data_IF_023714908000
#
_entry.id   IF_023714908000
#
_cell.length_a   1.000
_cell.length_b   1.000
_cell.length_c   1.000
_cell.angle_alpha   90.00
_cell.angle_beta   90.00
_cell.angle_gamma   90.00
#
_symmetry.space_group_name_H-M   'P 1'
#
loop_
_entity.id
_entity.type
_entity.pdbx_description
1 polymer ?
#
# COMPACT_ATOMS: atom_id res chain seq x y z
N UNK A 1 25.37 2.57 -1.32
CA UNK A 1 24.12 1.90 -1.14
C UNK A 1 23.42 3.00 -1.62
N UNK A 2 22.28 2.85 -1.95
CA UNK A 2 21.39 4.17 -2.66
C UNK A 2 19.97 4.13 -1.77
N UNK A 3 19.59 3.25 -1.06
CA UNK A 3 18.62 3.57 0.12
C UNK A 3 19.51 3.98 1.14
N UNK A 4 20.44 4.01 1.85
CA UNK A 4 20.86 4.68 3.07
C UNK A 4 21.29 6.20 2.50
N UNK A 5 21.71 6.18 1.28
CA UNK A 5 21.53 7.76 0.66
C UNK A 5 20.56 8.44 0.85
N UNK A 6 19.40 7.61 0.17
CA UNK A 6 18.00 8.72 0.30
C UNK A 6 17.89 8.86 1.63
N UNK A 7 18.00 8.01 2.52
CA UNK A 7 17.33 7.59 4.00
C UNK A 7 18.57 9.51 4.70
N UNK A 8 19.67 9.31 4.40
CA UNK A 8 20.57 10.23 4.78
C UNK A 8 20.16 11.79 4.00
N UNK A 9 19.41 12.00 2.89
CA UNK A 9 18.99 12.71 2.34
C UNK A 9 17.43 13.72 3.08
N UNK A 10 16.60 12.41 3.36
CA UNK A 10 15.57 12.55 4.23
C UNK A 10 16.02 13.22 5.09
N UNK A 11 16.87 12.83 6.13
CA UNK A 11 17.57 13.12 7.11
C UNK A 11 17.43 14.93 7.23
N UNK A 12 18.60 14.99 6.56
CA UNK A 12 19.16 16.68 6.23
C UNK A 12 17.80 17.40 5.57
N UNK A 13 16.75 17.23 4.91
CA UNK A 13 15.52 17.83 4.73
C UNK A 13 14.62 18.20 5.77
N UNK A 14 14.93 16.55 7.13
CA UNK A 14 13.80 17.24 7.83
C UNK A 14 14.86 18.05 8.85
N UNK A 15 16.04 17.89 9.17
CA UNK A 15 16.66 19.12 9.97
C UNK A 15 16.78 20.87 9.23
N UNK A 16 16.65 20.88 7.90
CA UNK A 16 16.13 22.04 7.48
C UNK A 16 14.93 22.47 7.62
N UNK A 17 14.06 21.34 7.43
CA UNK A 17 12.27 22.32 8.17
C UNK A 17 12.32 22.27 9.85
N UNK A 18 13.11 21.67 10.59
CA UNK A 18 13.06 22.24 11.87
C UNK A 18 13.78 23.33 12.40
N UNK A 19 14.87 24.05 11.29
CA UNK A 19 15.75 24.79 11.50
C UNK A 19 14.70 26.07 10.68
N UNK A 20 13.91 26.04 10.32
CA UNK A 20 12.99 26.64 9.46
C UNK A 20 12.04 27.23 10.22
N UNK A 21 11.18 26.16 10.85
CA UNK A 21 10.28 26.46 11.71
C UNK A 21 10.58 26.65 13.12
N UNK A 22 11.43 26.57 13.72
CA UNK A 22 12.11 27.67 14.80
C UNK A 22 12.12 28.61 14.29
N UNK A 23 12.82 29.06 13.67
CA UNK A 23 13.24 30.57 12.53
C UNK A 23 12.05 31.34 13.03
N UNK A 24 10.51 31.06 12.38
CA UNK A 24 9.53 31.98 12.55
C UNK A 24 8.25 31.24 13.37
N UNK A 25 8.76 31.95 14.89
CA UNK A 25 7.19 31.08 16.15
C UNK A 25 6.32 32.25 15.22
N UNK A 26 5.04 31.28 14.41
CA UNK A 26 3.91 32.37 14.13
C UNK A 26 3.44 32.66 15.69
N UNK A 27 2.04 33.37 15.62
CA UNK A 27 1.49 34.03 16.92
C UNK A 27 1.26 32.97 17.61
N UNK A 28 1.46 33.39 18.62
CA UNK A 28 0.68 32.10 20.11
C UNK A 28 -0.57 32.20 19.79
N UNK A 29 -1.40 30.80 19.59
CA UNK A 29 -2.57 30.29 19.53
C UNK A 29 -2.83 28.83 20.45
N UNK A 30 -2.58 29.22 21.84
CA UNK A 30 -2.94 27.88 22.31
C UNK A 30 -4.37 27.22 21.86
N UNK A 31 -4.25 26.07 21.68
CA UNK A 31 -5.35 25.22 21.20
C UNK A 31 -5.09 24.08 22.17
N UNK A 32 -5.98 23.73 23.03
CA UNK A 32 -5.89 22.28 23.86
C UNK A 32 -4.82 20.91 23.55
N UNK A 33 -3.62 21.28 23.92
CA UNK A 33 -2.79 20.13 24.50
C UNK A 33 -1.42 20.38 23.53
N UNK A 34 -1.48 21.50 22.23
CA UNK A 34 -0.24 21.33 21.57
C UNK A 34 0.42 22.54 22.07
N UNK A 35 2.20 22.07 22.52
CA UNK A 35 3.14 23.74 22.31
C UNK A 35 3.15 24.40 21.55
N UNK A 36 3.10 25.66 21.94
CA UNK A 36 2.78 26.27 20.60
C UNK A 36 4.81 26.57 19.98
N UNK A 37 4.52 26.47 18.81
CA UNK A 37 5.24 26.51 17.56
C UNK A 37 5.83 25.35 17.78
N UNK A 38 6.11 24.11 17.70
CA UNK A 38 6.25 22.89 18.06
C UNK A 38 5.58 21.86 16.97
N UNK A 39 6.23 20.98 16.28
CA UNK A 39 5.97 20.08 15.09
C UNK A 39 5.15 19.36 16.22
N UNK A 40 4.09 18.41 15.58
CA UNK A 40 3.43 17.68 16.07
C UNK A 40 3.52 15.97 16.35
N UNK A 41 2.95 15.84 17.19
CA UNK A 41 3.46 14.19 17.23
C UNK A 41 3.52 13.46 15.93
N UNK A 42 2.82 13.39 15.17
CA UNK A 42 2.41 13.00 14.15
C UNK A 42 4.11 13.19 13.13
N UNK A 43 5.05 14.25 13.30
CA UNK A 43 6.05 14.83 13.00
C UNK A 43 7.08 13.50 14.22
N UNK A 44 7.21 13.99 14.76
CA UNK A 44 8.54 13.05 15.74
C UNK A 44 8.40 11.77 15.25
N UNK A 45 6.70 11.06 15.15
CA UNK A 45 6.82 9.82 14.76
C UNK A 45 7.50 9.27 13.85
N UNK A 46 6.98 10.15 12.66
CA UNK A 46 7.96 10.16 11.35
C UNK A 46 9.04 9.93 11.26
N UNK A 47 9.86 11.08 12.36
CA UNK A 47 11.28 10.90 12.37
C UNK A 47 11.91 9.67 12.94
N UNK A 48 11.42 9.21 14.02
CA UNK A 48 11.54 8.13 14.68
C UNK A 48 11.64 6.98 13.37
N UNK A 49 10.93 6.75 12.92
CA UNK A 49 10.57 5.63 11.84
C UNK A 49 12.00 5.72 10.48
N UNK A 50 12.36 7.05 10.68
CA UNK A 50 13.52 7.73 9.87
C UNK A 50 14.81 6.97 10.10
N UNK A 51 15.06 7.31 11.63
CA UNK A 51 16.42 6.59 12.09
C UNK A 51 16.04 5.05 12.24
N UNK A 52 14.70 4.76 12.57
CA UNK A 52 14.63 3.00 12.52
C UNK A 52 15.03 2.43 11.18
N UNK A 53 14.37 2.53 10.60
CA UNK A 53 14.49 2.16 9.15
C UNK A 53 16.13 1.98 8.28
N UNK A 54 16.78 3.25 9.00
CA UNK A 54 17.99 3.68 8.59
C UNK A 54 19.19 2.53 9.59
N UNK A 55 18.75 2.34 10.84
CA UNK A 55 19.89 1.18 11.40
C UNK A 55 19.53 -0.06 11.09
N UNK A 56 17.90 -0.02 10.95
CA UNK A 56 17.79 -2.03 10.24
C UNK A 56 18.24 -1.81 8.94
N UNK A 57 18.42 -0.94 7.66
CA UNK A 57 19.17 -1.23 6.70
C UNK A 57 20.56 -0.70 6.89
N UNK A 58 21.27 -0.46 7.59
CA UNK A 58 22.14 -0.48 8.10
C UNK A 58 23.10 -1.87 8.44
N UNK A 59 22.49 -2.16 9.60
CA UNK A 59 22.68 -3.71 9.67
C UNK A 59 22.92 -4.66 9.07
N UNK A 60 21.46 -4.43 7.59
CA UNK A 60 21.22 -5.58 7.00
C UNK A 60 23.09 -5.37 6.04
N UNK A 61 23.02 -3.94 5.33
CA UNK A 61 24.36 -4.15 4.98
C UNK A 61 25.38 -4.37 5.45
N UNK A 62 25.60 -4.11 6.87
CA UNK A 62 26.97 -4.41 7.24
C UNK A 62 26.81 -6.03 7.46
N UNK A 63 26.22 -6.70 7.92
CA UNK A 63 26.01 -7.82 7.57
C UNK A 63 26.26 -8.91 6.71
N UNK A 64 25.70 -7.74 5.67
CA UNK A 64 25.68 -8.30 3.95
C UNK A 64 27.38 -8.51 3.29
N UNK A 65 28.03 -7.39 4.08
CA UNK A 65 29.57 -7.40 4.12
C UNK A 65 30.16 -8.14 4.76
N UNK A 66 30.14 -8.99 6.03
CA UNK A 66 30.92 -9.46 6.78
C UNK A 66 30.73 -11.14 6.68
N UNK A 67 30.18 -11.10 5.49
CA UNK A 67 29.93 -12.62 5.63
C UNK A 67 28.87 -13.63 6.73
N UNK A 68 28.71 -12.82 7.56
CA UNK A 68 28.08 -13.57 9.12
C UNK A 68 26.22 -13.03 9.03
N UNK A 69 25.79 -12.78 7.41
CA UNK A 69 24.45 -12.47 7.46
C UNK A 69 23.83 -13.93 7.60
N UNK A 70 23.58 -14.10 8.41
CA UNK A 70 22.16 -14.78 9.48
C UNK A 70 20.95 -14.41 9.26
N UNK A 71 20.46 -14.63 8.21
CA UNK A 71 19.13 -14.19 8.40
C UNK A 71 18.17 -15.03 9.63
N UNK A 72 17.19 -14.48 10.26
CA UNK A 72 16.09 -14.85 10.58
C UNK A 72 15.30 -15.18 9.03
N UNK A 73 14.58 -16.63 9.09
CA UNK A 73 13.87 -16.28 7.49
C UNK A 73 13.00 -15.69 7.22
N UNK A 74 13.60 -14.72 6.12
CA UNK A 74 12.41 -13.78 5.66
C UNK A 74 12.16 -14.42 4.84
N UNK A 75 10.23 -14.65 5.18
CA UNK A 75 9.42 -15.69 4.33
C UNK A 75 9.30 -14.77 2.58
N UNK A 76 9.56 -16.00 1.64
CA UNK A 76 9.41 -14.97 0.15
C UNK A 76 7.96 -14.76 0.18
N UNK A 77 7.75 -13.59 -0.89
CA UNK A 77 6.88 -13.22 -0.92
C UNK A 77 5.89 -14.23 -2.14
N UNK A 78 4.65 -14.41 -1.73
CA UNK A 78 4.00 -15.65 -1.94
C UNK A 78 3.59 -15.12 -3.68
N UNK A 79 3.43 -13.27 -4.28
CA UNK A 79 2.84 -12.62 -5.09
C UNK A 79 3.46 -13.45 -6.47
N UNK A 80 2.16 -14.00 -7.67
CA UNK A 80 3.38 -14.76 -8.54
C UNK A 80 2.42 -14.20 -10.11
N UNK A 81 2.35 -13.30 -10.68
CA UNK A 81 1.84 -12.94 -11.86
C UNK A 81 1.22 -14.01 -12.45
N UNK A 82 0.20 -13.48 -12.51
CA UNK A 82 -0.92 -14.41 -13.59
C UNK A 82 -1.22 -13.58 -14.69
N UNK A 83 -1.40 -14.13 -15.87
CA UNK A 83 -2.04 -13.76 -17.46
C UNK A 83 -3.62 -13.10 -17.51
N UNK A 84 -3.07 -11.90 -16.88
CA UNK A 84 -4.70 -11.26 -16.91
C UNK A 84 -4.64 -9.78 -17.93
N UNK A 85 -2.82 -9.67 -17.70
CA UNK A 85 -3.22 -7.99 -18.65
C UNK A 85 -2.65 -7.99 -19.78
N UNK A 86 -3.03 -8.16 -20.76
CA UNK A 86 -2.58 -8.08 -22.47
C UNK A 86 -1.24 -7.24 -22.70
N UNK A 87 -0.19 -7.79 -23.31
CA UNK A 87 0.99 -7.54 -23.45
C UNK A 87 0.39 -5.68 -24.57
N UNK A 88 1.48 -4.97 -24.30
CA UNK A 88 1.54 -3.14 -24.64
C UNK A 88 0.74 -3.29 -25.56
N UNK A 89 0.45 -3.81 -26.93
CA UNK A 89 0.30 -4.01 -28.26
C UNK A 89 -1.01 -4.62 -28.33
N UNK A 90 -2.02 -4.66 -27.47
CA UNK A 90 -3.17 -4.80 -28.26
C UNK A 90 -4.75 -3.77 -28.43
N UNK A 91 -4.78 -2.94 -29.06
CA UNK A 91 -5.69 -1.62 -28.85
C UNK A 91 -6.79 -2.68 -29.23
N UNK A 92 -7.35 -3.48 -29.11
CA UNK A 92 -8.19 -3.73 -29.99
C UNK A 92 -9.96 -3.86 -28.86
N UNK A 93 -10.74 -3.47 -28.94
CA UNK A 93 -11.98 -3.35 -28.06
C UNK A 93 -12.38 -4.55 -28.03
N UNK A 94 -12.49 -5.85 -28.97
CA UNK A 94 -12.94 -7.00 -28.57
C UNK A 94 -12.12 -8.03 -27.37
N UNK A 95 -10.95 -7.92 -27.31
CA UNK A 95 -9.99 -8.36 -26.46
C UNK A 95 -10.20 -8.24 -25.10
N UNK A 96 -10.43 -6.53 -24.56
CA UNK A 96 -11.08 -6.66 -23.34
C UNK A 96 -12.41 -6.82 -22.95
N UNK A 97 -13.52 -7.11 -24.05
CA UNK A 97 -14.68 -7.79 -24.03
C UNK A 97 -14.61 -9.00 -23.53
N UNK A 98 -13.67 -9.22 -24.21
CA UNK A 98 -13.27 -11.15 -24.02
C UNK A 98 -12.56 -11.25 -22.69
N UNK A 99 -11.67 -10.22 -21.95
CA UNK A 99 -11.19 -10.58 -20.75
C UNK A 99 -12.30 -10.34 -19.92
N UNK A 100 -13.37 -9.25 -19.88
CA UNK A 100 -14.07 -9.08 -18.54
C UNK A 100 -14.98 -10.29 -19.05
N UNK A 101 -15.37 -10.99 -19.95
CA UNK A 101 -16.17 -12.08 -19.81
C UNK A 101 -15.63 -13.31 -19.40
N UNK A 102 -14.26 -13.68 -18.99
CA UNK A 102 -13.54 -14.42 -18.48
C UNK A 102 -13.81 -14.02 -17.43
N UNK A 103 -12.56 -13.35 -16.55
CA UNK A 103 -13.02 -12.62 -15.05
C UNK A 103 -14.63 -12.59 -14.91
N UNK A 104 -15.53 -12.32 -15.53
CA UNK A 104 -16.44 -12.53 -14.64
C UNK A 104 -17.62 -14.19 -15.11
N UNK A 105 -16.67 -15.00 -16.01
CA UNK A 105 -16.69 -16.16 -15.28
C UNK A 105 -15.93 -17.21 -14.80
N UNK A 106 -16.70 -18.07 -13.58
CA UNK A 106 -16.33 -18.57 -13.17
C UNK A 106 -15.25 -19.37 -13.35
N UNK A 107 -15.19 -19.90 -14.78
CA UNK A 107 -13.72 -20.85 -15.67
C UNK A 107 -12.42 -19.80 -15.20
N UNK A 108 -12.95 -18.40 -15.49
CA UNK A 108 -12.13 -17.83 -15.55
C UNK A 108 -10.94 -17.27 -14.37
N UNK A 109 -11.39 -17.30 -13.50
CA UNK A 109 -12.01 -17.10 -12.08
C UNK A 109 -10.86 -18.83 -11.59
N UNK A 110 -11.39 -19.44 -12.42
CA UNK A 110 -10.99 -21.21 -11.52
C UNK A 110 -9.31 -20.78 -12.03
N UNK A 111 -8.75 -20.58 -13.74
CA UNK A 111 -7.91 -20.44 -13.86
C UNK A 111 -6.49 -19.42 -13.63
N UNK A 112 -7.08 -18.48 -12.94
CA UNK A 112 -6.45 -17.65 -12.08
C UNK A 112 -5.77 -18.11 -10.74
N UNK A 113 -6.52 -18.98 -10.43
CA UNK A 113 -6.50 -19.96 -9.09
C UNK A 113 -5.53 -21.14 -9.62
N UNK A 114 -5.66 -21.51 -10.20
CA UNK A 114 -4.87 -23.08 -10.52
C UNK A 114 -3.33 -22.20 -11.08
N UNK A 115 -3.40 -21.34 -11.94
CA UNK A 115 -2.29 -20.52 -12.06
C UNK A 115 -0.99 -20.08 -11.08
N UNK A 116 -2.03 -19.73 -10.11
CA UNK A 116 -1.35 -19.41 -9.02
C UNK A 116 -1.10 -20.54 -7.96
N UNK A 117 -1.97 -21.43 -7.96
CA UNK A 117 -1.09 -22.92 -7.09
C UNK A 117 -0.52 -23.37 -8.27
N UNK A 118 -0.26 -23.65 -9.03
CA UNK A 118 1.35 -24.33 -9.97
C UNK A 118 2.17 -23.44 -10.54
N UNK A 119 2.06 -21.84 -9.74
CA UNK A 119 3.38 -20.82 -10.48
C UNK A 119 4.55 -21.04 -9.80
N UNK A 120 5.36 -21.08 -10.26
CA UNK A 120 6.69 -20.85 -9.67
C UNK A 120 6.53 -19.44 -8.81
N UNK A 121 7.17 -19.50 -7.52
CA UNK A 121 7.62 -18.08 -6.63
C UNK A 121 8.12 -17.32 -7.23
N UNK A 122 8.36 -15.89 -7.74
CA UNK A 122 9.72 -15.22 -8.45
C UNK A 122 10.24 -14.49 -7.52
N UNK A 123 10.08 -14.86 -6.31
CA UNK A 123 10.88 -13.64 -5.11
C UNK A 123 11.41 -14.78 -4.36
N UNK A 124 12.74 -15.36 -4.18
CA UNK A 124 13.26 -15.42 -2.94
C UNK A 124 13.62 -14.79 -1.45
N UNK A 125 14.24 -15.17 -0.43
CA UNK A 125 14.40 -14.61 0.57
C UNK A 125 14.85 -13.04 0.77
N UNK A 126 16.32 -12.95 -0.39
CA UNK A 126 17.01 -11.90 -0.76
C UNK A 126 16.42 -10.49 -1.11
N UNK A 127 15.51 -11.33 -2.51
CA UNK A 127 14.61 -10.61 -2.94
C UNK A 127 13.35 -9.85 -2.31
N UNK A 128 13.27 -10.74 -1.52
CA UNK A 128 12.39 -10.16 -0.46
C UNK A 128 12.37 -9.07 0.17
N UNK A 129 13.40 -9.20 1.16
CA UNK A 129 13.63 -8.36 2.21
C UNK A 129 14.70 -7.00 1.37
N UNK A 130 15.33 -7.21 0.31
CA UNK A 130 15.73 -5.88 -0.98
C UNK A 130 14.20 -4.97 -1.61
N UNK A 131 13.26 -6.16 -1.86
CA UNK A 131 11.43 -5.12 -2.17
C UNK A 131 11.32 -4.38 -0.71
N UNK A 132 11.33 -5.31 0.63
CA UNK A 132 10.45 -4.93 2.15
C UNK A 132 11.23 -3.77 2.36
N UNK A 133 12.44 -3.15 1.78
CA UNK A 133 13.51 -2.15 2.31
C UNK A 133 13.40 -0.90 1.38
N UNK A 134 13.19 -1.51 0.20
CA UNK A 134 13.13 -0.50 -1.03
C UNK A 134 11.83 0.06 -0.59
N UNK A 135 10.65 -0.70 -0.57
CA UNK A 135 9.23 -0.21 -0.16
C UNK A 135 9.26 0.80 1.29
N UNK A 136 9.67 0.25 2.17
CA UNK A 136 10.01 1.23 3.33
C UNK A 136 10.84 2.57 3.05
N UNK A 137 11.52 2.50 2.68
CA UNK A 137 12.16 4.18 2.14
C UNK A 137 11.50 4.71 1.00
N UNK A 138 10.96 3.81 0.36
CA UNK A 138 9.79 5.01 -1.00
C UNK A 138 8.34 5.57 -0.11
N UNK A 139 7.95 5.30 0.74
CA UNK A 139 7.40 5.48 1.51
C UNK A 139 7.95 6.43 2.42
N UNK A 140 8.61 6.50 3.31
CA UNK A 140 9.19 7.56 4.14
C UNK A 140 9.54 8.88 3.04
N UNK A 141 9.81 8.01 1.48
CA UNK A 141 9.90 9.84 0.83
C UNK A 141 8.33 10.10 0.71
N UNK A 142 7.39 9.54 0.41
CA UNK A 142 6.41 9.92 -0.16
C UNK A 142 5.86 10.72 1.35
N UNK A 143 5.65 10.41 2.85
CA UNK A 143 5.18 10.86 3.95
C UNK A 143 6.38 12.18 3.50
N UNK A 144 7.20 12.29 3.51
CA UNK A 144 8.16 13.36 3.68
C UNK A 144 7.95 14.86 3.04
N UNK A 145 7.23 13.93 1.45
CA UNK A 145 6.16 15.39 0.53
C UNK A 145 5.24 15.86 1.60
N UNK A 146 4.71 14.98 2.87
CA UNK A 146 3.44 15.29 3.47
C UNK A 146 4.15 16.15 4.75
N UNK A 147 4.88 15.89 5.15
CA UNK A 147 5.95 16.49 6.09
C UNK A 147 6.37 17.86 5.76
N UNK A 148 7.03 18.02 4.51
CA UNK A 148 7.38 19.23 4.14
C UNK A 148 6.54 20.48 3.46
N UNK A 149 5.46 19.64 3.20
CA UNK A 149 4.26 21.08 3.14
C UNK A 149 3.50 21.23 4.47
N UNK A 150 3.52 20.30 5.39
CA UNK A 150 3.16 21.02 6.80
C UNK A 150 1.54 20.79 7.11
N UNK A 151 1.20 19.34 6.57
CA UNK A 151 -0.08 19.17 6.86
C UNK A 151 -0.42 17.75 6.78
N UNK A 152 -0.41 17.73 8.04
CA UNK A 152 -0.97 15.90 8.35
C UNK A 152 -2.41 15.93 8.20
N UNK A 153 -2.57 14.68 7.13
CA UNK A 153 -3.72 14.74 7.19
C UNK A 153 -4.59 13.60 7.72
N UNK A 154 -5.74 13.39 8.04
CA UNK A 154 -6.65 12.84 8.59
C UNK A 154 -7.48 11.49 7.40
N UNK A 155 -7.02 10.64 7.12
CA UNK A 155 -8.11 9.55 6.44
C UNK A 155 -9.18 8.89 6.86
N UNK A 156 -9.53 8.39 5.75
CA UNK A 156 -10.69 7.46 6.06
C UNK A 156 -10.68 6.88 5.20
N UNK A 157 -10.70 5.14 5.82
CA UNK A 157 -10.97 4.05 4.63
C UNK A 157 -12.63 3.26 4.95
N UNK A 158 -13.05 3.59 4.04
CA UNK A 158 -14.98 2.79 4.09
C UNK A 158 -14.60 1.67 3.36
N UNK A 159 -15.81 0.85 3.54
CA UNK A 159 -15.87 -0.47 3.30
C UNK A 159 -17.48 -0.59 3.88
N UNK A 160 -18.27 -0.60 1.87
CA UNK A 160 -19.50 -0.61 1.77
C UNK A 160 -19.71 -1.91 0.68
N UNK A 161 -20.91 -2.66 1.15
CA UNK A 161 -21.38 -4.00 0.07
C UNK A 161 -22.70 -3.06 -0.69
N UNK A 162 -22.45 -2.97 -2.30
CA UNK A 162 -23.12 -2.81 -3.07
C UNK A 162 -24.62 -3.68 -3.20
N UNK A 163 -24.95 -4.75 -2.18
CA UNK A 163 -25.72 -5.62 -2.15
C UNK A 163 -26.30 -5.84 -0.61
N UNK A 164 -27.37 -4.96 -0.72
CA UNK A 164 -28.33 -4.81 0.46
C UNK A 164 -28.06 -6.30 1.06
N UNK A 165 -28.10 -6.07 3.07
CA UNK A 165 -27.95 -7.29 3.19
C UNK A 165 -27.03 -8.50 3.37
N UNK A 166 -26.06 -8.52 1.79
CA UNK A 166 -24.92 -9.31 1.67
C UNK A 166 -24.04 -8.33 1.92
N UNK A 167 -22.69 -9.04 2.14
CA UNK A 167 -21.30 -8.62 2.03
C UNK A 167 -20.99 -8.37 3.72
N UNK A 168 -21.37 -8.50 4.91
CA UNK A 168 -20.69 -8.18 5.83
C UNK A 168 -19.75 -9.06 6.47
N UNK A 169 -19.65 -10.23 5.95
CA UNK A 169 -18.19 -10.95 6.02
C UNK A 169 -17.09 -10.68 5.36
N UNK A 170 -17.52 -9.93 4.20
CA UNK A 170 -15.99 -9.68 3.51
C UNK A 170 -15.72 -7.99 3.63
N UNK A 171 -16.74 -7.20 4.24
CA UNK A 171 -16.63 -6.22 5.00
C UNK A 171 -15.54 -6.24 5.85
N UNK A 172 -15.73 -6.78 6.47
CA UNK A 172 -15.28 -7.56 8.00
C UNK A 172 -13.66 -7.81 7.90
N UNK A 173 -13.83 -8.55 6.72
CA UNK A 173 -12.29 -9.65 6.09
C UNK A 173 -11.50 -8.00 5.59
N UNK A 174 -11.71 -7.26 4.70
CA UNK A 174 -11.39 -6.28 4.07
C UNK A 174 -10.63 -5.19 5.44
N UNK A 175 -11.77 -4.89 6.07
CA UNK A 175 -11.08 -4.24 7.46
C UNK A 175 -9.75 -4.71 8.26
N UNK A 176 -10.00 -5.89 8.30
CA UNK A 176 -8.72 -6.75 9.16
C UNK A 176 -7.59 -6.58 7.65
N UNK A 177 -7.96 -6.86 6.83
CA UNK A 177 -6.80 -7.06 5.81
C UNK A 177 -5.83 -5.00 6.52
N UNK A 178 -7.03 -4.48 6.12
CA UNK A 178 -6.16 -3.43 5.89
C UNK A 178 -5.87 -2.51 7.01
N UNK A 179 -6.11 -3.09 8.49
CA UNK A 179 -5.53 -3.37 9.41
C UNK A 179 -4.58 -3.56 9.89
N UNK A 180 -4.24 -4.79 9.67
CA UNK A 180 -2.67 -5.47 9.51
C UNK A 180 -2.05 -5.12 8.54
N UNK A 181 -2.27 -3.84 7.37
CA UNK A 181 -1.54 -3.23 6.23
C UNK A 181 -1.28 -1.85 7.06
N UNK A 182 -1.71 -1.41 7.77
CA UNK A 182 -1.94 -0.24 8.38
C UNK A 182 -0.63 -0.47 9.89
N UNK A 183 -0.59 -1.60 10.63
CA UNK A 183 0.17 -2.33 11.37
C UNK A 183 1.72 -2.30 10.71
N UNK A 184 1.51 -2.47 9.76
CA UNK A 184 3.09 -2.95 9.23
C UNK A 184 3.62 -1.57 8.31
N UNK A 185 2.96 -0.73 7.92
CA UNK A 185 3.22 0.62 7.56
C UNK A 185 3.09 1.68 8.64
N UNK A 186 3.50 0.57 10.31
CA UNK A 186 3.44 2.18 11.50
C UNK A 186 2.32 2.97 10.85
N UNK A 187 0.79 3.21 10.75
CA UNK A 187 0.32 4.36 10.49
C UNK A 187 -0.79 3.81 11.64
N UNK A 188 -0.70 5.02 12.47
CA UNK A 188 -1.96 4.95 13.46
C UNK A 188 -3.51 5.22 12.70
N UNK A 189 -4.08 4.20 13.42
CA UNK A 189 -5.52 3.87 13.00
C UNK A 189 -6.31 3.17 13.98
N UNK A 190 -7.72 3.69 13.70
CA UNK A 190 -8.81 3.32 14.98
C UNK A 190 -9.97 2.32 13.74
N UNK A 191 -10.66 1.19 13.60
CA UNK A 191 -11.05 0.69 13.25
C UNK A 191 -12.87 0.97 14.03
N UNK A 192 -13.77 1.40 13.28
CA UNK A 192 -15.27 1.36 13.74
C UNK A 192 -15.73 0.48 12.82
N UNK A 193 -15.87 -0.88 13.33
CA UNK A 193 -16.55 -1.93 12.92
C UNK A 193 -18.50 -1.36 12.38
N UNK A 194 -18.94 -0.47 13.55
CA UNK A 194 -20.59 -0.75 13.14
C UNK A 194 -20.84 0.14 12.07
N UNK A 195 -19.91 1.17 11.61
CA UNK A 195 -19.95 1.82 10.08
C UNK A 195 -18.83 1.05 8.81
N UNK A 196 -18.16 0.44 9.34
CA UNK A 196 -17.33 -0.43 8.70
C UNK A 196 -16.24 0.70 8.03
N UNK A 197 -15.58 1.14 8.66
CA UNK A 197 -14.87 2.52 8.95
C UNK A 197 -13.36 2.10 9.32
N UNK A 198 -12.45 2.72 8.77
CA UNK A 198 -11.34 2.90 9.22
C UNK A 198 -10.77 3.86 9.35
N UNK A 199 -10.44 5.09 10.95
CA UNK A 199 -9.40 6.48 10.78
C UNK A 199 -8.32 5.82 10.60
N UNK A 200 -7.33 6.74 9.96
CA UNK A 200 -6.08 7.28 9.94
C UNK A 200 -5.71 8.37 10.39
N UNK A 201 -4.53 8.53 10.99
CA UNK A 201 -3.42 10.02 10.81
C UNK A 201 -2.22 9.71 9.98
N UNK A 202 -1.82 10.87 9.89
CA UNK A 202 -0.27 10.45 9.25
C UNK A 202 0.02 11.81 7.77
N UNK A 203 1.46 11.34 7.20
CA UNK A 203 1.24 12.33 6.25
C UNK A 203 0.75 11.49 4.87
N UNK A 204 0.78 12.18 3.81
CA UNK A 204 0.52 11.77 2.39
C UNK A 204 -0.26 10.19 2.29
N UNK A 205 -1.37 10.51 3.34
CA UNK A 205 -2.26 9.75 3.09
C UNK A 205 -3.23 9.44 1.87
N UNK A 206 -3.77 10.52 1.52
CA UNK A 206 -4.08 10.58 -0.02
C UNK A 206 -3.55 9.95 -0.94
N UNK A 207 -1.90 10.40 -1.38
CA UNK A 207 -1.26 9.75 -2.39
C UNK A 207 -0.94 7.98 -2.30
N UNK A 208 -0.74 7.83 -0.71
CA UNK A 208 -0.75 6.19 -0.70
C UNK A 208 -1.91 5.44 -0.86
N UNK A 209 -3.21 5.63 -0.40
CA UNK A 209 -4.30 5.13 -0.42
C UNK A 209 -4.97 5.25 -1.82
N UNK A 210 -4.38 6.03 -2.67
CA UNK A 210 -5.22 6.66 -3.86
C UNK A 210 -5.41 5.48 -4.62
N UNK A 211 -4.78 4.47 -4.50
CA UNK A 211 -5.30 3.08 -6.09
C UNK A 211 -5.93 2.44 -5.52
N UNK A 212 -6.75 2.51 -4.07
CA UNK A 212 -7.22 1.33 -3.33
C UNK A 212 -8.59 1.73 -3.45
N UNK A 213 -9.19 2.82 -3.63
CA UNK A 213 -10.29 3.27 -3.65
C UNK A 213 -10.81 2.42 -5.20
N UNK A 214 -12.30 1.61 -4.72
CA UNK A 214 -12.87 0.97 -6.42
C UNK A 214 -13.87 -0.24 -5.92
N UNK A 215 -13.68 -1.24 -7.15
CA UNK A 215 -14.75 -2.68 -6.18
C UNK A 215 -13.55 -3.78 -6.38
N UNK A 216 -14.12 -4.03 -4.96
CA UNK A 216 -13.48 -5.24 -4.50
C UNK A 216 -14.37 -6.28 -4.60
N UNK A 217 -14.27 -7.47 -6.05
CA UNK A 217 -15.35 -8.31 -6.17
C UNK A 217 -14.93 -9.99 -5.34
N UNK A 218 -16.24 -10.55 -4.71
CA UNK A 218 -15.68 -11.82 -3.65
C UNK A 218 -16.73 -12.74 -4.75
N UNK A 219 -16.08 -13.67 -4.79
CA UNK A 219 -16.72 -15.11 -5.43
C UNK A 219 -16.71 -16.05 -4.35
N UNK A 220 -17.31 -16.07 -4.12
CA UNK A 220 -18.06 -16.83 -2.85
C UNK A 220 -18.84 -18.14 -3.35
N UNK A 221 -17.91 -19.31 -3.96
CA UNK A 221 -18.58 -20.04 -4.20
C UNK A 221 -19.35 -20.56 -5.50
N UNK A 222 -20.09 -21.17 -6.12
CA UNK A 222 -20.81 -20.90 -7.44
C UNK A 222 -21.91 -19.96 -7.22
N UNK A 223 -21.48 -18.85 -6.50
CA UNK A 223 -23.21 -17.60 -6.56
C UNK A 223 -22.17 -16.09 -7.13
N UNK A 224 -23.17 -15.41 -7.70
CA UNK A 224 -22.76 -14.27 -8.29
C UNK A 224 -22.00 -13.64 -6.97
N UNK A 225 -21.16 -12.64 -7.78
CA UNK A 225 -19.75 -11.93 -6.98
C UNK A 225 -20.85 -11.45 -6.22
N UNK A 226 -20.04 -10.93 -5.12
CA UNK A 226 -20.48 -9.49 -3.86
C UNK A 226 -19.45 -8.43 -4.19
N UNK A 227 -20.26 -7.53 -5.18
CA UNK A 227 -19.43 -6.09 -5.04
C UNK A 227 -19.08 -5.82 -3.63
N UNK A 228 -17.81 -5.66 -3.01
CA UNK A 228 -17.29 -4.64 -1.61
C UNK A 228 -16.78 -3.29 -2.61
N UNK A 229 -17.18 -2.38 -2.36
CA UNK A 229 -16.78 -0.40 -2.29
C UNK A 229 -16.14 -0.34 -1.12
N UNK A 230 -14.52 0.01 -1.75
CA UNK A 230 -13.85 0.74 -0.76
C UNK A 230 -13.99 2.17 -1.10
N UNK A 231 -13.93 3.10 -0.05
CA UNK A 231 -13.42 4.26 -0.53
C UNK A 231 -12.46 5.15 0.43
N UNK A 232 -11.60 5.97 0.19
CA UNK A 232 -10.65 6.81 0.77
C UNK A 232 -11.09 8.45 1.37
N UNK A 233 -12.04 8.56 1.35
CA UNK A 233 -12.75 9.79 1.05
C UNK A 233 -12.43 10.88 0.46
N UNK A 234 -11.58 10.55 -0.57
CA UNK A 234 -11.41 11.64 -1.49
C UNK A 234 -12.05 12.01 -2.45
N UNK A 235 -12.31 13.40 -2.93
CA UNK A 235 -12.82 13.92 -3.99
C UNK A 235 -12.86 13.32 -5.39
N UNK A 236 -11.60 12.72 -5.96
CA UNK A 236 -11.42 12.44 -6.83
C UNK A 236 -12.08 11.12 -6.79
N UNK A 237 -12.51 10.30 -6.22
CA UNK A 237 -13.60 8.97 -6.05
C UNK A 237 -14.23 8.57 -7.00
N UNK A 238 -15.27 10.11 -7.26
CA UNK A 238 -16.06 9.40 -8.34
C UNK A 238 -15.91 9.54 -10.00
N UNK A 239 -14.40 9.38 -9.99
CA UNK A 239 -14.10 9.24 -11.69
C UNK A 239 -13.43 7.06 -11.17
N UNK A 240 -13.54 6.51 -9.91
CA UNK A 240 -12.61 5.65 -9.67
C UNK A 240 -13.67 4.44 -9.21
N UNK A 241 -14.93 4.96 -8.97
CA UNK A 241 -15.93 4.12 -7.93
C UNK A 241 -16.47 2.92 -8.78
N UNK A 242 -16.65 2.77 -9.86
CA UNK A 242 -16.83 2.00 -10.81
C UNK A 242 -15.32 0.64 -11.33
N UNK A 243 -14.47 1.21 -11.01
CA UNK A 243 -13.01 0.42 -10.80
C UNK A 243 -12.73 -0.68 -10.43
N UNK A 244 -13.00 -1.83 -10.91
CA UNK A 244 -12.25 -3.23 -10.08
C UNK A 244 -11.18 -3.32 -9.99
N UNK A 245 -10.74 -3.20 -8.57
CA UNK A 245 -9.32 -3.01 -8.00
C UNK A 245 -8.71 -4.71 -7.83
N UNK A 246 -9.99 -5.35 -7.35
CA UNK A 246 -9.07 -6.67 -6.97
C UNK A 246 -10.75 -7.54 -6.65
N UNK A 247 -9.75 -8.93 -6.93
CA UNK A 247 -10.81 -9.95 -7.16
C UNK A 247 -10.38 -11.47 -5.86
N UNK A 248 -11.28 -11.86 -5.24
CA UNK A 248 -11.36 -12.60 -4.33
C UNK A 248 -12.11 -14.42 -4.60
N UNK A 249 -11.37 -15.09 -4.93
CA UNK A 249 -11.51 -16.35 -5.33
C UNK A 249 -12.57 -17.01 -4.19
N UNK A 250 -12.50 -16.50 -3.05
CA UNK A 250 -13.38 -17.10 -1.87
C UNK A 250 -12.78 -18.44 -1.29
N UNK A 251 -12.22 -18.86 -2.16
CA UNK A 251 -11.79 -20.71 -1.65
C UNK A 251 -10.43 -19.66 -1.40
N UNK A 252 -9.45 -19.59 -2.13
CA UNK A 252 -7.95 -19.33 -1.66
C UNK A 252 -7.27 -18.62 -1.99
N UNK A 253 -7.81 -17.67 -3.18
CA UNK A 253 -6.78 -16.19 -3.65
C UNK A 253 -7.51 -15.13 -4.07
N UNK A 254 -6.59 -14.18 -3.82
CA UNK A 254 -7.08 -12.72 -4.22
C UNK A 254 -6.25 -12.19 -5.44
N UNK A 255 -6.63 -11.64 -6.44
CA UNK A 255 -5.78 -11.08 -7.56
C UNK A 255 -6.24 -9.64 -7.25
N UNK A 256 -5.06 -8.77 -7.54
CA UNK A 256 -4.89 -7.61 -8.02
C UNK A 256 -4.98 -7.22 -9.61
N UNK A 257 -5.96 -6.68 -10.04
CA UNK A 257 -6.19 -6.44 -11.62
C UNK A 257 -5.25 -5.07 -11.75
N UNK A 258 -4.83 -4.11 -11.28
CA UNK A 258 -4.27 -3.07 -11.61
C UNK A 258 -2.71 -3.79 -11.93
N UNK A 259 -2.29 -4.88 -11.48
CA UNK A 259 -0.70 -5.95 -11.55
C UNK A 259 -0.76 -6.73 -12.34
N UNK A 260 -1.83 -7.28 -11.84
CA UNK A 260 -2.17 -8.46 -12.73
C UNK A 260 -1.18 -9.71 -12.00
N UNK A 261 -0.83 -9.51 -10.17
CA UNK A 261 -0.59 -10.42 -9.17
C UNK A 261 -1.51 -10.68 -8.81
N UNK A 262 -1.42 -12.02 -8.35
CA UNK A 262 -2.31 -13.09 -7.65
C UNK A 262 -1.74 -13.36 -6.13
N UNK A 263 -2.18 -13.82 -5.29
CA UNK A 263 -1.41 -14.37 -3.81
C UNK A 263 -2.89 -15.13 -3.08
N UNK A 264 -2.19 -15.67 -2.26
CA UNK A 264 -3.49 -16.19 -0.88
C UNK A 264 -4.58 -15.11 -0.60
N UNK A 265 -5.22 -15.31 -0.50
CA UNK A 265 -6.83 -14.32 0.23
C UNK A 265 -6.30 -14.07 1.78
N UNK A 266 -5.70 -14.98 2.46
CA UNK A 266 -4.61 -14.25 3.56
C UNK A 266 -3.33 -13.92 3.36
N UNK A 267 -3.64 -12.77 2.43
CA UNK A 267 -2.12 -11.93 2.55
C UNK A 267 -1.62 -11.19 3.32
N UNK A 268 -0.34 -11.29 3.86
CA UNK A 268 0.05 -10.93 5.02
C UNK A 268 0.78 -9.15 4.29
N UNK A 269 0.58 -8.48 5.81
CA UNK A 269 0.43 -6.87 5.48
C UNK A 269 1.74 -6.41 4.76
N UNK A 270 3.11 -7.11 4.70
CA UNK A 270 4.26 -7.23 4.01
C UNK A 270 4.12 -7.43 3.16
N UNK A 271 3.14 -8.41 1.87
CA UNK A 271 2.91 -8.93 0.69
C UNK A 271 2.20 -7.66 0.12
N UNK A 272 0.61 -6.65 1.51
CA UNK A 272 -0.22 -6.42 0.67
C UNK A 272 0.63 -5.19 0.22
N UNK A 273 1.44 -4.61 1.40
CA UNK A 273 2.24 -3.66 1.05
C UNK A 273 2.99 -3.29 -0.70
N UNK A 274 3.24 -4.30 -1.46
CA UNK A 274 3.47 -4.73 -2.72
C UNK A 274 2.56 -3.98 -3.56
N UNK A 275 1.75 -4.38 -3.52
CA UNK A 275 0.35 -4.46 -3.88
C UNK A 275 -0.47 -2.71 -3.45
N UNK A 276 -0.16 -2.62 -2.39
CA UNK A 276 -0.40 -0.73 -2.22
C UNK A 276 0.53 0.19 -2.81
N UNK A 277 1.70 0.23 -3.10
CA UNK A 277 2.70 0.48 -3.92
C UNK A 277 2.29 0.64 -5.20
N UNK A 278 1.94 -0.24 -5.57
CA UNK A 278 1.55 -0.69 -7.08
C UNK A 278 0.27 0.25 -7.43
N UNK A 279 -0.87 0.48 -6.37
CA UNK A 279 -1.57 1.38 -6.98
C UNK A 279 -1.41 2.94 -6.87
N UNK A 280 -0.14 3.43 -6.76
CA UNK A 280 0.19 4.90 -6.53
C UNK A 280 0.57 5.22 -8.12
N UNK A 281 -0.01 6.16 -8.15
CA UNK A 281 0.49 6.77 -9.76
C UNK A 281 1.90 6.56 -10.32
N UNK A 282 1.42 6.43 -11.81
CA UNK A 282 3.23 5.87 -12.11
C UNK A 282 4.41 6.70 -11.72
N UNK A 283 3.81 8.13 -12.18
CA UNK A 283 4.77 9.38 -12.17
C UNK A 283 5.47 9.36 -10.93
N UNK A 284 4.42 9.47 -9.50
CA UNK A 284 4.66 9.72 -8.42
C UNK A 284 5.81 7.90 -7.93
N UNK A 285 5.72 6.66 -8.16
CA UNK A 285 6.17 5.88 -8.06
C UNK A 285 7.99 6.33 -8.87
N UNK A 286 7.57 6.81 -10.09
CA UNK A 286 8.81 7.07 -10.43
C UNK A 286 9.65 8.00 -10.27
N UNK A 287 9.17 9.15 -9.88
CA UNK A 287 9.87 9.99 -8.62
C UNK A 287 10.09 9.76 -6.96
N UNK A 288 9.92 8.41 -6.47
CA UNK A 288 9.66 7.70 -5.29
C UNK A 288 10.95 6.45 -5.60
N UNK A 289 11.57 6.46 -6.70
CA UNK A 289 11.86 5.34 -7.01
C UNK A 289 13.72 5.94 -6.69
N UNK A 290 14.57 5.73 -5.52
CA UNK A 290 15.31 5.84 -4.92
C UNK A 290 16.77 5.83 -6.23
N UNK A 291 16.90 4.65 -6.95
CA UNK A 291 17.87 4.24 -8.33
C UNK A 291 17.18 4.48 -9.48
N UNK A 292 16.06 5.65 -9.66
CA UNK A 292 16.00 6.76 -10.70
C UNK A 292 16.81 7.58 -10.91
N UNK A 293 17.63 7.17 -12.44
CA UNK A 293 18.67 8.96 -12.37
C UNK A 293 18.22 9.65 -12.74
N UNK A 294 18.32 10.59 -12.00
CA UNK A 294 18.07 12.50 -12.36
C UNK A 294 18.66 12.32 -13.99
N UNK A 295 18.06 12.17 -14.30
CA UNK A 295 18.21 12.92 -16.00
C UNK A 295 18.54 13.82 -16.22
#
# INVERSE_FOLDING_TARGET
NQLLYTLENIRAQLQAHEERTEAHPGPLVYVDGKAPGGLGWEYYHFKDRVEETRESIKNISLGFRDRNYKFGPAIPLRLKPVSLVPRKDWSAKGIRENIKDRLFQQEGIREISEAYQFGQAPFDSIKTEFISNYLDVAFLQLQLRGVLKGKPEKGTLKVESYITGMGDWEKGFLLEKYSELMKVLDIPHKINKSRSLIQMDGFALRELFSGEAGIHLFYLGQRSPVPIHVSTGQPEEDKHAYRVVRIYDGRDTLTDLRTGFSNAINIAGNEFKLLLYAGISKGLRDALNPFSKKS
#
